data_IF_642789715530
#
_entry.id   IF_642789715530
#
_cell.length_a   1.000
_cell.length_b   1.000
_cell.length_c   1.000
_cell.angle_alpha   90.00
_cell.angle_beta   90.00
_cell.angle_gamma   90.00
#
_symmetry.space_group_name_H-M   'P 1'
#
loop_
_entity.id
_entity.type
_entity.pdbx_description
1 polymer ?
#
# COMPACT_ATOMS: atom_id res chain seq x y z
N UNK A 1 -22.22 13.51 24.15
CA UNK A 1 -22.73 12.41 22.64
C UNK A 1 -22.84 13.50 21.50
N UNK A 2 -24.25 13.20 21.30
CA UNK A 2 -24.68 13.94 19.80
C UNK A 2 -23.24 14.92 19.27
N UNK A 3 -23.65 16.39 19.79
CA UNK A 3 -22.08 17.04 19.55
C UNK A 3 -21.01 16.79 19.52
N UNK A 4 -20.61 15.45 20.16
CA UNK A 4 -19.14 14.98 19.92
C UNK A 4 -19.20 14.22 18.45
N UNK A 5 -20.36 13.74 17.89
CA UNK A 5 -20.53 12.69 16.66
C UNK A 5 -20.46 13.88 15.83
N UNK A 6 -21.58 14.97 15.96
CA UNK A 6 -21.22 15.81 14.95
C UNK A 6 -19.99 16.54 14.52
N UNK A 7 -19.03 16.82 15.58
CA UNK A 7 -17.94 17.13 15.37
C UNK A 7 -16.45 16.14 14.78
N UNK A 8 -17.16 14.99 14.98
CA UNK A 8 -16.24 13.58 14.31
C UNK A 8 -16.73 13.55 13.11
N UNK A 9 -18.02 13.68 12.33
CA UNK A 9 -18.46 13.67 11.13
C UNK A 9 -18.35 14.84 10.45
N UNK A 10 -18.29 15.79 11.16
CA UNK A 10 -17.72 17.65 10.47
C UNK A 10 -16.30 17.36 10.17
N UNK A 11 -15.67 16.76 11.22
CA UNK A 11 -13.85 16.61 10.93
C UNK A 11 -13.37 15.27 9.38
N UNK A 12 -13.77 14.12 9.80
CA UNK A 12 -14.14 13.53 8.56
C UNK A 12 -14.83 13.81 7.45
N UNK A 13 -15.59 15.14 7.36
CA UNK A 13 -15.92 15.40 6.07
C UNK A 13 -15.01 16.68 5.21
N UNK A 14 -14.43 17.25 6.42
CA UNK A 14 -13.59 18.38 6.40
C UNK A 14 -12.31 17.47 5.45
N UNK A 15 -11.63 16.20 6.25
CA UNK A 15 -10.97 15.03 5.26
C UNK A 15 -11.25 14.42 4.66
N UNK A 16 -12.36 14.34 4.04
CA UNK A 16 -12.88 14.08 2.02
C UNK A 16 -12.09 14.68 1.51
N UNK A 17 -11.25 15.98 1.54
CA UNK A 17 -10.93 16.48 0.40
C UNK A 17 -9.33 16.13 0.43
N UNK A 18 -8.67 14.89 -0.48
CA UNK A 18 -7.76 14.94 -1.06
C UNK A 18 -6.59 14.09 -0.65
N UNK A 19 -6.92 12.60 -1.10
CA UNK A 19 -6.20 11.31 -0.58
C UNK A 19 -5.45 10.18 -1.43
N UNK A 20 -4.65 10.14 -2.92
CA UNK A 20 -4.13 8.86 -3.46
C UNK A 20 -3.05 9.41 -4.12
N UNK A 21 -2.01 8.52 -4.76
CA UNK A 21 -1.58 6.58 -4.44
C UNK A 21 -0.69 6.10 -5.09
N UNK A 22 -0.71 5.04 -5.20
CA UNK A 22 0.65 4.34 -5.22
C UNK A 22 1.34 3.82 -6.92
N UNK A 23 0.30 3.86 -7.95
CA UNK A 23 0.04 3.30 -9.16
C UNK A 23 0.01 4.50 -10.32
N UNK A 24 0.78 5.00 -10.79
CA UNK A 24 0.73 6.84 -11.84
C UNK A 24 0.74 6.10 -13.22
N UNK A 25 -0.06 6.63 -14.43
CA UNK A 25 0.39 6.71 -14.96
C UNK A 25 1.34 7.70 -15.99
N UNK A 26 2.72 7.30 -15.74
CA UNK A 26 3.68 9.04 -16.06
C UNK A 26 3.92 9.62 -16.91
N UNK A 27 2.99 9.50 -18.24
CA UNK A 27 2.35 9.83 -19.10
C UNK A 27 1.80 10.63 -19.43
N UNK A 28 0.73 10.60 -18.27
CA UNK A 28 -0.72 11.24 -18.09
C UNK A 28 -0.30 11.77 -17.07
N UNK A 29 0.36 12.73 -16.25
CA UNK A 29 1.33 13.15 -15.36
C UNK A 29 1.32 14.85 -15.45
N UNK A 30 0.07 15.63 -16.12
CA UNK A 30 0.41 16.99 -16.17
C UNK A 30 0.72 17.93 -15.01
N UNK A 31 0.45 18.88 -14.66
CA UNK A 31 0.74 20.27 -14.28
C UNK A 31 0.36 19.62 -13.08
N UNK A 32 -0.81 18.72 -12.26
CA UNK A 32 -1.34 18.54 -11.13
C UNK A 32 -0.24 18.19 -10.37
N UNK A 33 -0.28 18.46 -8.98
CA UNK A 33 0.54 17.70 -7.94
C UNK A 33 0.25 17.27 -7.08
N UNK A 34 -1.27 17.57 -6.45
CA UNK A 34 -1.99 16.39 -5.54
C UNK A 34 -2.93 15.53 -6.47
N UNK A 35 -3.03 14.00 -5.61
CA UNK A 35 -3.49 13.34 -5.89
C UNK A 35 -4.31 12.17 -5.12
N UNK A 36 -5.72 11.81 -5.36
CA UNK A 36 -6.96 11.97 -4.71
C UNK A 36 -7.80 10.26 -4.60
N UNK A 37 -8.10 9.70 -3.75
CA UNK A 37 -8.20 7.81 -3.90
C UNK A 37 -9.79 7.70 -3.66
N UNK A 38 -9.64 6.49 -4.39
CA UNK A 38 -9.90 5.00 -3.48
C UNK A 38 -9.52 3.42 -4.23
N UNK A 39 -8.86 2.91 -3.49
CA UNK A 39 -8.78 1.37 -3.85
C UNK A 39 -9.15 0.11 -3.42
N UNK A 40 -9.70 -0.84 -4.28
CA UNK A 40 -9.77 -2.21 -3.67
C UNK A 40 -9.38 -3.57 -4.41
N UNK A 41 -8.96 -4.55 -3.62
CA UNK A 41 -8.03 -5.28 -3.59
C UNK A 41 -8.38 -6.62 -2.85
N UNK A 42 -7.44 -7.77 -2.97
CA UNK A 42 -8.12 -9.08 -2.46
C UNK A 42 -6.08 -9.58 -2.44
N UNK A 43 -5.88 -9.33 -0.96
CA UNK A 43 -4.31 -9.51 -0.42
C UNK A 43 -4.30 -10.04 0.90
N UNK A 44 -4.57 -11.86 1.11
CA UNK A 44 -5.37 -12.40 2.12
C UNK A 44 -6.95 -12.35 2.66
N UNK A 45 -7.07 -11.37 2.59
CA UNK A 45 -8.69 -10.49 2.29
C UNK A 45 -9.30 -9.96 1.37
N UNK A 46 -10.41 -9.44 1.28
CA UNK A 46 -10.42 -8.02 0.49
C UNK A 46 -10.18 -6.73 1.43
N UNK A 47 -9.25 -5.81 0.66
CA UNK A 47 -8.82 -4.64 0.80
C UNK A 47 -9.55 -3.64 0.68
N UNK A 48 -9.58 -2.79 1.24
CA UNK A 48 -9.83 -0.98 1.24
C UNK A 48 -8.48 -0.25 1.27
N UNK A 49 -8.20 0.86 0.35
CA UNK A 49 -7.34 1.56 0.39
C UNK A 49 -7.64 3.17 0.05
N UNK A 50 -7.10 3.96 0.58
CA UNK A 50 -6.83 5.35 0.73
C UNK A 50 -5.21 5.74 0.04
N UNK A 51 -4.72 6.90 0.23
CA UNK A 51 -3.61 7.30 0.31
C UNK A 51 -3.02 8.52 -0.41
N UNK A 52 -2.64 10.00 0.06
CA UNK A 52 -2.26 10.81 -0.44
C UNK A 52 -0.42 11.03 -0.93
N UNK A 53 -0.96 11.54 -2.29
CA UNK A 53 0.98 11.59 -2.94
C UNK A 53 1.12 13.15 -3.50
N UNK A 54 2.29 13.49 -3.61
CA UNK A 54 2.46 14.80 -3.93
C UNK A 54 3.70 14.61 -4.91
N UNK A 55 3.58 15.30 -6.09
CA UNK A 55 4.65 14.91 -7.22
C UNK A 55 5.91 16.08 -6.71
N UNK A 56 6.68 15.91 -6.77
CA UNK A 56 7.96 16.76 -7.04
C UNK A 56 8.88 16.99 -8.46
N UNK A 57 8.32 18.28 -8.99
CA UNK A 57 9.09 18.68 -10.13
C UNK A 57 10.94 18.67 -9.61
N UNK A 58 11.86 17.38 -9.89
CA UNK A 58 12.79 17.18 -9.85
C UNK A 58 12.86 17.68 -11.88
N UNK A 59 13.82 17.94 -11.84
CA UNK A 59 14.42 17.83 -13.57
C UNK A 59 15.29 16.64 -13.92
N UNK A 60 15.81 15.86 -13.04
CA UNK A 60 16.76 14.93 -13.22
C UNK A 60 15.64 13.83 -12.18
N UNK A 61 14.96 13.57 -11.47
CA UNK A 61 14.43 12.20 -11.09
C UNK A 61 13.17 12.53 -10.34
N UNK A 62 12.28 12.79 -11.62
CA UNK A 62 10.55 12.99 -11.27
C UNK A 62 10.10 11.98 -10.71
N UNK A 63 9.60 12.41 -9.50
CA UNK A 63 9.24 11.69 -8.57
C UNK A 63 7.77 12.00 -7.47
N UNK A 64 6.91 11.06 -6.99
CA UNK A 64 5.83 11.18 -6.21
C UNK A 64 6.40 10.59 -4.63
N UNK A 65 5.99 11.63 -3.27
CA UNK A 65 5.98 11.14 -2.13
C UNK A 65 4.71 11.16 -1.44
N UNK A 66 4.42 10.15 -0.92
CA UNK A 66 3.08 9.83 -0.44
C UNK A 66 3.34 9.29 0.83
N UNK A 67 1.71 8.82 1.49
CA UNK A 67 1.41 7.94 2.43
C UNK A 67 -0.14 7.57 2.51
N UNK A 68 -0.37 6.12 2.26
CA UNK A 68 -1.46 5.44 2.92
C UNK A 68 -1.66 4.88 3.54
N UNK A 69 -2.97 4.75 3.82
CA UNK A 69 -3.80 3.83 4.82
C UNK A 69 -5.06 2.66 4.00
N UNK A 70 -4.85 1.19 4.58
CA UNK A 70 -5.54 0.33 3.95
C UNK A 70 -5.82 -0.65 5.02
N UNK A 71 -7.57 -0.74 5.30
CA UNK A 71 -7.94 -1.51 6.19
C UNK A 71 -8.61 -3.31 5.53
N UNK A 72 -8.84 -4.48 5.88
CA UNK A 72 -9.09 -5.67 5.04
C UNK A 72 -10.45 -5.13 5.47
N UNK A 73 -11.35 -6.14 5.09
CA UNK A 73 -12.68 -6.70 5.03
C UNK A 73 -12.97 -7.60 6.38
N UNK A 74 -13.28 -6.83 8.16
CA UNK A 74 -13.40 -7.64 9.16
C UNK A 74 -14.53 -7.38 9.69
N UNK A 75 -15.34 -8.28 10.50
CA UNK A 75 -16.14 -7.62 11.63
C UNK A 75 -16.25 -6.37 12.45
N UNK A 76 -15.08 -5.99 13.04
CA UNK A 76 -14.26 -4.74 13.47
C UNK A 76 -13.89 -4.16 12.53
N UNK A 77 -13.33 -2.79 12.90
CA UNK A 77 -12.90 -1.58 11.99
C UNK A 77 -11.47 -1.64 12.62
N UNK A 78 -11.07 -0.78 11.74
CA UNK A 78 -9.52 -0.18 12.25
C UNK A 78 -8.76 -1.16 13.86
N UNK A 79 -9.19 -2.92 13.53
CA UNK A 79 -8.59 -3.84 14.63
C UNK A 79 -7.19 -3.95 13.52
N UNK A 80 -7.34 -4.44 12.45
CA UNK A 80 -5.97 -4.58 11.70
C UNK A 80 -6.09 -3.27 10.37
N UNK A 81 -4.85 -2.77 10.42
CA UNK A 81 -4.64 -1.82 8.96
C UNK A 81 -3.29 -1.89 8.64
N UNK A 82 -3.30 -1.67 7.83
CA UNK A 82 -1.80 -1.46 6.90
C UNK A 82 -1.06 0.40 6.55
N UNK A 83 -0.18 0.53 6.97
CA UNK A 83 0.15 2.06 6.33
C UNK A 83 1.11 2.19 5.77
N UNK A 84 1.31 2.76 4.79
CA UNK A 84 2.55 2.72 3.96
C UNK A 84 3.01 4.34 3.76
N UNK A 85 4.52 4.55 3.67
CA UNK A 85 4.88 6.05 3.18
C UNK A 85 5.99 5.92 2.75
N UNK A 86 6.30 6.46 1.47
CA UNK A 86 7.50 6.68 1.22
C UNK A 86 7.44 7.50 -0.58
N UNK A 87 8.28 6.61 -1.45
CA UNK A 87 8.58 7.87 -2.84
C UNK A 87 8.66 6.43 -4.24
N UNK A 88 7.73 7.26 -5.08
CA UNK A 88 8.03 6.57 -6.53
C UNK A 88 8.89 7.12 -7.35
N UNK A 89 9.71 7.39 -7.76
CA UNK A 89 10.60 8.05 -8.70
C UNK A 89 10.95 6.98 -9.50
N UNK A 90 11.07 7.82 -10.74
CA UNK A 90 11.09 7.53 -12.18
C UNK A 90 12.80 8.08 -12.91
N UNK A 91 13.18 6.81 -13.17
CA UNK A 91 14.57 7.09 -13.31
C UNK A 91 15.08 7.28 -14.81
N UNK A 92 14.40 6.14 -15.43
CA UNK A 92 14.81 6.32 -16.84
C UNK A 92 13.36 6.35 -17.94
N UNK A 93 13.37 7.40 -19.02
CA UNK A 93 12.51 7.14 -20.00
C UNK A 93 13.33 7.11 -21.37
N UNK A 94 12.94 6.20 -22.14
CA UNK A 94 12.87 6.25 -23.38
C UNK A 94 11.74 5.54 -24.43
N UNK A 95 11.92 7.35 -25.12
CA UNK A 95 10.29 6.94 -25.41
C UNK A 95 9.07 7.35 -24.77
N UNK A 96 8.22 5.99 -25.14
CA UNK A 96 7.51 5.59 -24.17
C UNK A 96 7.84 4.57 -22.96
N UNK A 97 8.88 4.52 -22.86
CA UNK A 97 9.11 3.33 -22.38
C UNK A 97 9.88 3.90 -20.61
N UNK A 98 9.30 3.32 -19.57
CA UNK A 98 9.58 3.73 -18.34
C UNK A 98 10.31 3.06 -17.19
N UNK A 99 10.76 3.45 -16.69
CA UNK A 99 11.61 2.62 -15.18
C UNK A 99 11.57 3.34 -14.03
N UNK A 100 10.87 2.89 -12.93
CA UNK A 100 10.76 3.63 -12.38
C UNK A 100 10.69 2.47 -10.46
N UNK A 101 10.84 3.13 -9.78
CA UNK A 101 11.08 2.45 -8.09
C UNK A 101 10.34 3.01 -6.99
N UNK A 102 9.73 2.42 -6.29
CA UNK A 102 8.89 2.01 -5.29
C UNK A 102 9.52 1.79 -4.04
N UNK A 103 10.01 2.91 -2.84
CA UNK A 103 10.35 2.65 -1.87
C UNK A 103 9.09 3.32 -0.52
N UNK A 104 8.65 2.00 0.38
CA UNK A 104 7.97 2.26 1.03
C UNK A 104 8.43 2.33 2.49
N UNK A 105 8.63 2.60 4.08
CA UNK A 105 8.19 2.15 4.95
C UNK A 105 6.74 1.81 5.36
N UNK A 106 6.67 0.60 5.82
CA UNK A 106 5.50 0.30 6.42
C UNK A 106 5.44 0.13 7.71
N UNK A 107 4.05 0.46 8.48
CA UNK A 107 3.57 -0.07 9.65
C UNK A 107 2.16 -1.23 9.49
N UNK A 108 2.35 -2.33 10.52
CA UNK A 108 0.64 -3.62 10.14
C UNK A 108 0.38 -3.18 11.62
N UNK A 109 -0.57 -2.93 12.12
CA UNK A 109 -1.77 -3.87 13.13
C UNK A 109 -2.06 -5.19 12.54
N UNK A 110 -2.55 -5.89 12.88
CA UNK A 110 -2.92 -7.67 12.82
C UNK A 110 -3.52 -7.86 14.32
N UNK A 111 -4.56 -8.10 14.33
CA UNK A 111 -5.33 -8.58 15.91
C UNK A 111 -6.13 -9.72 15.72
N UNK A 112 -5.79 -10.78 16.93
CA UNK A 112 -6.63 -12.03 16.89
C UNK A 112 -6.65 -12.48 18.09
N UNK A 113 -7.61 -12.99 18.28
CA UNK A 113 -8.33 -14.14 19.60
C UNK A 113 -7.19 -14.01 20.48
N UNK A 114 -5.82 -14.44 20.10
CA UNK A 114 -4.69 -15.00 20.66
C UNK A 114 -3.58 -13.54 20.66
N UNK A 115 -3.43 -13.09 19.83
CA UNK A 115 -2.06 -12.06 19.85
C UNK A 115 -2.45 -10.65 19.35
N UNK A 116 -2.21 -9.40 19.63
CA UNK A 116 -2.06 -8.09 18.27
C UNK A 116 -0.53 -8.08 18.10
N UNK A 117 -0.09 -8.07 17.59
CA UNK A 117 0.99 -7.86 16.72
C UNK A 117 1.04 -6.41 15.72
N UNK A 118 2.07 -5.29 16.17
CA UNK A 118 2.28 -4.35 15.84
C UNK A 118 3.65 -4.24 14.76
N UNK A 119 3.84 -4.39 13.88
CA UNK A 119 5.14 -4.25 12.44
C UNK A 119 5.03 -3.33 11.78
N UNK A 120 6.44 -3.26 11.97
CA UNK A 120 7.20 -2.17 11.24
C UNK A 120 8.35 -2.96 10.20
N UNK A 121 7.78 -2.56 8.80
CA UNK A 121 9.07 -3.10 7.83
C UNK A 121 8.93 -2.12 6.66
N UNK A 122 9.60 -3.01 5.08
CA UNK A 122 9.83 -1.83 4.06
C UNK A 122 9.27 -3.01 2.71
N UNK A 123 8.55 -1.93 1.96
CA UNK A 123 8.10 -2.31 0.72
C UNK A 123 8.86 -2.05 -0.27
N UNK A 124 9.90 -2.31 -1.44
CA UNK A 124 10.57 -2.14 -2.65
C UNK A 124 9.41 -2.28 -3.56
N UNK A 125 9.75 -1.80 -5.00
CA UNK A 125 8.98 -2.13 -6.34
C UNK A 125 9.86 -1.75 -7.35
N UNK A 126 10.22 -2.53 -8.34
CA UNK A 126 11.20 -1.83 -9.98
C UNK A 126 9.49 -2.18 -10.69
N UNK A 127 9.47 -1.48 -11.39
CA UNK A 127 8.24 -1.19 -12.31
C UNK A 127 9.45 -0.99 -13.62
N UNK A 128 9.13 -1.64 -14.81
CA UNK A 128 9.61 -1.57 -16.12
C UNK A 128 7.72 -1.27 -16.78
N UNK A 129 7.73 -0.50 -17.52
CA UNK A 129 6.74 -0.68 -18.39
C UNK A 129 6.59 1.00 -19.74
N UNK A 130 5.34 0.77 -20.66
CA UNK A 130 5.00 1.21 -21.72
C UNK A 130 3.83 2.46 -20.97
N UNK A 131 4.15 3.70 -21.52
CA UNK A 131 3.19 4.56 -21.19
C UNK A 131 2.99 5.73 -21.85
N UNK A 132 1.54 5.86 -22.60
CA UNK A 132 0.83 6.48 -23.46
C UNK A 132 -0.01 7.78 -22.71
N UNK A 133 -0.21 8.85 -23.07
CA UNK A 133 -1.40 9.80 -22.55
C UNK A 133 -2.71 9.33 -21.94
N UNK A 134 -3.19 8.40 -22.73
CA UNK A 134 -4.21 7.90 -22.69
C UNK A 134 -3.90 6.09 -21.64
N UNK A 135 -3.37 5.81 -21.60
CA UNK A 135 -3.26 4.24 -21.04
C UNK A 135 -1.69 3.84 -20.88
N UNK A 136 -1.37 3.26 -19.89
CA UNK A 136 -0.20 2.45 -20.14
C UNK A 136 -0.37 0.55 -19.45
N UNK A 137 0.35 0.02 -19.66
CA UNK A 137 1.06 -1.44 -19.28
C UNK A 137 2.67 -1.34 -18.65
N UNK A 138 2.61 -2.21 -17.92
CA UNK A 138 4.38 -2.61 -17.32
C UNK A 138 4.23 -4.04 -16.10
N UNK A 139 5.20 -4.54 -15.95
CA UNK A 139 5.58 -5.25 -15.29
C UNK A 139 6.13 -4.94 -13.83
N UNK A 140 5.72 -5.37 -12.56
CA UNK A 140 6.19 -5.01 -11.96
C UNK A 140 7.18 -5.89 -10.31
N UNK A 141 8.12 -5.85 -10.32
CA UNK A 141 8.39 -6.56 -9.19
C UNK A 141 9.12 -6.10 -8.10
N UNK A 142 8.98 -6.91 -6.57
CA UNK A 142 9.37 -5.98 -5.58
C UNK A 142 9.44 -6.99 -4.30
N UNK A 143 9.49 -6.87 -3.24
CA UNK A 143 10.12 -7.53 -1.55
C UNK A 143 9.23 -6.46 -1.04
N UNK A 144 8.81 -6.86 -0.11
CA UNK A 144 8.14 -6.62 1.20
C UNK A 144 8.64 -7.61 2.31
N UNK A 145 9.22 -6.70 3.43
CA UNK A 145 9.93 -7.38 5.02
C UNK A 145 9.55 -6.37 5.68
N UNK A 146 8.54 -7.34 6.71
CA UNK A 146 8.95 -7.38 8.41
C UNK A 146 10.14 -7.23 9.01
N UNK A 147 10.74 -6.02 9.51
CA UNK A 147 11.76 -5.49 10.17
C UNK A 147 11.85 -5.77 11.49
N UNK A 148 10.65 -4.98 12.21
CA UNK A 148 10.49 -5.56 13.66
C UNK A 148 8.86 -5.81 14.16
N UNK A 149 8.76 -6.50 14.85
CA UNK A 149 7.47 -6.24 15.13
C UNK A 149 6.99 -6.66 16.83
N UNK A 150 6.27 -5.79 17.09
CA UNK A 150 5.46 -6.07 18.70
C UNK A 150 4.64 -6.90 18.83
N UNK A 151 5.04 -8.14 19.54
CA UNK A 151 3.79 -9.07 20.03
C UNK A 151 3.26 -8.76 21.72
N UNK A 152 2.07 -8.82 21.25
CA UNK A 152 0.70 -8.60 22.64
C UNK A 152 -0.07 -9.79 22.55
N UNK A 153 0.33 -10.89 23.50
CA UNK A 153 -0.47 -11.84 23.86
C UNK A 153 -1.29 -11.43 24.82
N UNK A 154 -2.55 -11.99 24.25
CA UNK A 154 -4.05 -11.98 25.21
C UNK A 154 -4.45 -12.95 26.16
N UNK A 155 -4.95 -12.53 27.49
CA UNK A 155 -5.25 -13.69 28.74
C UNK A 155 -5.43 -15.04 27.68
N UNK A 156 -6.44 -15.36 27.69
CA UNK A 156 -6.60 -16.84 26.72
C UNK A 156 -5.60 -17.60 26.39
N UNK A 157 -4.41 -16.83 25.78
CA UNK A 157 -3.18 -17.25 25.11
C UNK A 157 -1.98 -17.55 26.34
N UNK A 158 -2.17 -16.87 27.57
CA UNK A 158 -1.28 -16.99 28.68
C UNK A 158 -1.73 -18.25 29.20
N UNK A 159 -2.74 -18.08 29.59
CA UNK A 159 -3.62 -19.58 30.25
C UNK A 159 -3.03 -20.59 29.96
N UNK A 160 -2.97 -20.56 28.45
CA UNK A 160 -2.02 -21.96 27.70
C UNK A 160 -0.83 -21.63 27.44
N UNK A 161 -0.14 -20.65 27.31
CA UNK A 161 1.59 -20.09 27.12
C UNK A 161 1.70 -19.45 28.33
N UNK A 162 1.66 -19.39 29.41
CA UNK A 162 2.30 -18.43 30.91
C UNK A 162 3.25 -17.83 30.59
N UNK A 163 4.40 -19.02 30.36
CA UNK A 163 6.20 -18.29 29.94
C UNK A 163 6.21 -17.29 28.62
N UNK A 164 4.97 -16.57 27.79
CA UNK A 164 4.79 -15.95 26.52
C UNK A 164 4.95 -14.71 27.14
N UNK A 165 6.15 -14.15 26.45
CA UNK A 165 6.82 -12.73 26.89
C UNK A 165 5.91 -11.74 25.77
N UNK A 166 5.85 -10.32 26.30
CA UNK A 166 5.29 -9.56 25.15
C UNK A 166 6.49 -8.77 24.86
N UNK A 167 6.77 -7.96 24.25
CA UNK A 167 7.78 -7.20 23.17
C UNK A 167 8.06 -7.01 21.85
N UNK A 168 9.25 -6.69 21.50
CA UNK A 168 10.05 -6.46 20.32
C UNK A 168 10.53 -7.61 19.99
N UNK A 169 10.55 -8.28 18.77
CA UNK A 169 11.08 -9.21 18.28
C UNK A 169 11.71 -8.83 16.63
N UNK A 170 13.30 -9.13 17.35
CA UNK A 170 14.13 -8.68 15.89
C UNK A 170 14.99 -9.87 15.40
N UNK A 171 15.62 -10.11 14.81
CA UNK A 171 14.70 -9.85 13.04
C UNK A 171 13.45 -10.55 12.77
N UNK A 172 12.05 -9.26 12.34
CA UNK A 172 10.93 -10.34 12.68
C UNK A 172 11.17 -11.41 11.38
N UNK A 173 10.49 -12.63 11.86
CA UNK A 173 10.69 -13.72 10.63
C UNK A 173 9.41 -13.29 9.74
N UNK A 174 9.66 -12.72 8.87
CA UNK A 174 8.79 -12.48 7.56
C UNK A 174 8.92 -11.45 6.04
N UNK A 175 8.97 -12.25 5.35
CA UNK A 175 9.17 -11.48 3.99
C UNK A 175 8.35 -12.14 2.76
N UNK A 176 8.09 -11.27 1.46
CA UNK A 176 7.36 -11.73 0.75
C UNK A 176 8.39 -10.81 -0.74
N UNK A 177 8.68 -12.02 -1.86
CA UNK A 177 8.67 -11.26 -3.20
C UNK A 177 6.94 -11.40 -3.19
N UNK A 178 7.35 -10.26 -4.38
CA UNK A 178 6.02 -10.50 -5.42
C UNK A 178 6.49 -10.04 -6.69
N UNK A 179 5.56 -10.73 -7.57
CA UNK A 179 5.92 -10.08 -9.41
C UNK A 179 4.42 -10.26 -10.03
N UNK A 180 3.89 -9.23 -10.87
CA UNK A 180 3.07 -8.75 -11.49
C UNK A 180 2.88 -8.06 -13.08
N UNK A 181 1.95 -7.59 -13.31
CA UNK A 181 1.38 -7.17 -14.46
C UNK A 181 0.81 -5.41 -13.60
N UNK A 182 0.45 -4.35 -13.91
CA UNK A 182 0.34 -3.14 -13.39
C UNK A 182 -0.12 -2.57 -15.27
N UNK A 183 -1.74 -2.13 -15.20
CA UNK A 183 -1.99 -1.60 -16.74
C UNK A 183 -2.84 -0.39 -16.17
N UNK A 184 -3.51 0.81 -16.96
CA UNK A 184 -4.24 1.41 -16.97
C UNK A 184 -4.99 2.60 -17.54
N UNK A 185 -6.02 3.02 -18.05
CA UNK A 185 -6.59 4.24 -18.62
C UNK A 185 -7.23 5.35 -17.83
N UNK A 186 -5.99 6.64 -18.70
CA UNK A 186 -6.01 7.85 -17.88
C UNK A 186 -7.06 9.04 -18.79
N UNK A 187 -7.92 9.82 -18.06
CA UNK A 187 -9.12 11.02 -18.69
C UNK A 187 -9.35 11.76 -18.09
N UNK A 188 -8.79 12.74 -19.23
CA UNK A 188 -8.67 14.54 -18.23
C UNK A 188 -7.71 14.36 -16.76
N UNK A 189 -8.03 14.56 -15.68
CA UNK A 189 -7.64 14.47 -14.62
C UNK A 189 -7.65 13.32 -13.34
N UNK A 190 -8.52 12.29 -14.45
CA UNK A 190 -8.98 10.64 -14.30
C UNK A 190 -7.67 9.72 -14.88
N UNK A 191 -8.25 8.42 -13.91
CA UNK A 191 -7.13 6.96 -13.94
C UNK A 191 -7.73 6.21 -13.03
N UNK A 192 -8.28 5.30 -14.30
CA UNK A 192 -7.96 3.61 -13.45
C UNK A 192 -7.10 2.70 -13.52
N UNK A 193 -6.85 2.31 -12.63
CA UNK A 193 -5.78 1.43 -12.79
C UNK A 193 -6.15 -0.51 -12.15
N UNK A 194 -5.55 -1.26 -12.77
CA UNK A 194 -5.48 -2.73 -12.57
C UNK A 194 -4.19 -3.09 -12.17
N UNK A 195 -4.07 -3.61 -11.19
CA UNK A 195 -2.21 -4.40 -10.97
C UNK A 195 -3.04 -5.83 -10.04
N UNK A 196 -1.95 -6.88 -10.84
CA UNK A 196 -2.41 -8.18 -10.44
C UNK A 196 -0.67 -9.26 -10.24
N UNK A 197 -0.65 -9.95 -9.82
CA UNK A 197 0.29 -10.78 -10.02
C UNK A 197 0.70 -12.02 -9.31
N UNK A 198 1.81 -12.68 -8.59
CA UNK A 198 2.03 -13.48 -7.68
C UNK A 198 2.85 -13.21 -6.30
N UNK A 199 2.77 -13.54 -5.44
CA UNK A 199 3.56 -13.35 -4.27
C UNK A 199 3.93 -14.90 -3.62
N UNK A 200 5.93 -15.01 -3.52
CA UNK A 200 6.14 -15.57 -2.88
C UNK A 200 6.90 -15.44 -1.79
N UNK A 201 7.25 -16.80 -0.92
CA UNK A 201 7.43 -15.99 0.78
C UNK A 201 9.19 -15.67 0.37
N UNK A 202 9.92 -15.36 1.48
CA UNK A 202 11.01 -14.75 1.06
C UNK A 202 12.15 -16.18 1.06
N UNK A 203 11.90 -17.55 1.86
CA UNK A 203 12.15 -18.82 2.01
C UNK A 203 11.90 -19.42 0.91
N UNK A 204 10.98 -19.52 -0.16
CA UNK A 204 10.61 -19.84 -1.22
C UNK A 204 10.02 -21.13 -0.78
N UNK A 205 9.53 -21.92 0.63
CA UNK A 205 8.72 -22.79 0.99
C UNK A 205 7.73 -22.88 1.99
N UNK A 206 7.66 -21.60 2.62
CA UNK A 206 6.54 -21.24 3.26
C UNK A 206 5.42 -21.00 1.99
N UNK A 207 4.43 -21.60 1.94
CA UNK A 207 3.01 -21.77 0.88
C UNK A 207 1.99 -20.34 1.60
N UNK A 208 1.79 -19.76 0.65
CA UNK A 208 0.69 -18.97 1.48
C UNK A 208 -0.45 -18.78 1.18
N UNK A 209 -1.31 -18.82 1.89
CA UNK A 209 -2.66 -19.08 1.27
C UNK A 209 -3.53 -18.61 0.54
N UNK A 210 -2.97 -16.88 0.06
CA UNK A 210 -3.59 -16.56 -0.89
C UNK A 210 -2.06 -16.04 -1.61
N UNK A 211 -1.78 -17.14 -3.07
CA UNK A 211 -0.41 -16.75 -3.03
C UNK A 211 -0.55 -16.04 -4.43
N UNK A 212 -1.09 -15.41 -4.59
CA UNK A 212 -1.73 -13.90 -5.84
C UNK A 212 -2.28 -12.65 -4.61
N UNK A 213 -2.36 -11.92 -5.35
CA UNK A 213 -2.72 -10.46 -5.52
C UNK A 213 -3.73 -9.85 -6.52
N UNK A 214 -4.80 -9.34 -6.30
CA UNK A 214 -5.02 -8.52 -7.38
C UNK A 214 -5.97 -6.99 -6.83
N UNK A 215 -5.83 -6.04 -7.48
CA UNK A 215 -5.95 -4.76 -6.88
C UNK A 215 -6.54 -3.97 -8.10
N UNK A 216 -7.82 -3.02 -8.03
CA UNK A 216 -8.19 -1.96 -8.82
C UNK A 216 -8.13 -0.71 -7.88
N UNK A 217 -7.84 0.40 -8.57
CA UNK A 217 -7.35 1.49 -7.94
C UNK A 217 -7.73 2.75 -8.72
N UNK A 218 -8.18 3.89 -8.25
CA UNK A 218 -8.57 5.43 -9.06
C UNK A 218 -7.87 6.14 -9.02
N UNK A 219 -7.31 7.07 -9.48
CA UNK A 219 -6.45 7.97 -9.72
C UNK A 219 -7.51 9.20 -10.41
N UNK A 220 -7.94 10.73 -9.40
CA UNK A 220 -8.32 11.66 -9.89
C UNK A 220 -6.51 12.51 -10.33
N UNK A 221 -7.16 13.85 -10.01
CA UNK A 221 -5.68 14.59 -10.39
C UNK A 221 -5.97 16.22 -10.09
N UNK A 222 -5.00 16.96 -8.84
CA UNK A 222 -5.03 17.76 -9.00
C UNK A 222 -4.14 19.22 -9.38
#
# INVERSE_FOLDING_TARGET
MKNTIYKTALLLMLMINTVHAQTINWAAAGKEKHILNANIGAEYGVIFGLGYHYKLNSKLFPMTVGAEFSMPSGNDLLDDFKTKAGANVRWVKIKDFQFSTRVQGVYRRFENKNVAIANFGLDMAGVVGYYRPKWFAGAEVGFDKAIVSHFKHNEDYREVYPDVKNGWYEPSTGGNFYYGVQGGYAFKNHEIYLRGGNVVSQDFKTKLMLPFYVQIGYNFKL
#
